data_IF_097499316589
#
_entry.id   IF_097499316589
#
_cell.length_a   1.000
_cell.length_b   1.000
_cell.length_c   1.000
_cell.angle_alpha   90.00
_cell.angle_beta   90.00
_cell.angle_gamma   90.00
#
_symmetry.space_group_name_H-M   'P 1'
#
loop_
_entity.id
_entity.type
_entity.pdbx_description
1 polymer ?
#
# COMPACT_ATOMS: atom_id res chain seq x y z
N UNK A 1 -16.95 -22.61 28.66
CA UNK A 1 -17.79 -21.53 27.69
C UNK A 1 -16.51 -21.76 27.03
N UNK A 2 -16.91 -22.01 25.44
CA UNK A 2 -16.10 -21.47 24.36
C UNK A 2 -16.25 -20.03 23.63
N UNK A 3 -15.91 -19.07 23.91
CA UNK A 3 -15.40 -17.90 23.48
C UNK A 3 -16.26 -17.95 22.27
N UNK A 4 -17.16 -17.21 22.21
CA UNK A 4 -17.92 -17.28 20.67
C UNK A 4 -17.05 -16.48 19.57
N UNK A 5 -15.75 -16.86 18.93
CA UNK A 5 -14.73 -15.73 18.17
C UNK A 5 -15.33 -15.61 16.65
N UNK A 6 -15.73 -14.62 17.02
CA UNK A 6 -16.50 -13.76 15.56
C UNK A 6 -15.43 -13.79 14.61
N UNK A 7 -15.64 -13.67 13.14
CA UNK A 7 -15.23 -13.52 11.91
C UNK A 7 -15.05 -12.28 11.71
N UNK A 8 -14.27 -11.08 11.37
CA UNK A 8 -14.39 -9.89 10.52
C UNK A 8 -14.12 -10.15 9.56
N UNK A 9 -15.00 -9.15 8.59
CA UNK A 9 -13.97 -8.90 6.78
C UNK A 9 -13.57 -7.58 6.74
N UNK A 10 -12.96 -7.20 5.75
CA UNK A 10 -12.27 -6.05 5.27
C UNK A 10 -12.23 -6.22 4.07
N UNK A 11 -12.58 -4.79 3.19
CA UNK A 11 -12.21 -4.26 1.82
C UNK A 11 -10.81 -3.71 1.89
N UNK A 12 -9.74 -4.15 1.43
CA UNK A 12 -8.14 -3.51 1.28
C UNK A 12 -7.80 -2.88 0.15
N UNK A 13 -8.80 -2.67 -0.40
CA UNK A 13 -8.73 -1.71 -1.75
C UNK A 13 -9.83 -0.07 -1.34
N UNK A 14 -10.89 -0.30 -0.66
CA UNK A 14 -11.15 0.57 -0.42
C UNK A 14 -10.35 1.02 1.03
N UNK A 15 -9.98 0.47 1.78
CA UNK A 15 -9.18 1.11 2.84
C UNK A 15 -7.60 1.50 2.43
N UNK A 16 -7.02 1.21 1.07
CA UNK A 16 -5.93 1.21 1.03
C UNK A 16 -6.43 2.83 0.16
N UNK A 17 -7.35 2.91 -0.50
CA UNK A 17 -7.62 3.79 -1.39
C UNK A 17 -8.17 5.17 -0.70
N UNK A 18 -8.34 4.84 0.77
CA UNK A 18 -8.96 6.01 1.85
C UNK A 18 -7.41 6.55 2.79
N UNK A 19 -6.55 5.53 2.11
CA UNK A 19 -5.35 5.37 3.45
C UNK A 19 -4.62 7.32 3.40
N UNK A 20 -4.70 7.94 4.74
CA UNK A 20 -3.76 9.08 4.67
C UNK A 20 -2.80 9.32 3.99
N UNK A 21 -1.90 8.31 3.87
CA UNK A 21 -0.78 8.98 3.17
C UNK A 21 -0.64 8.56 1.50
N UNK A 22 -1.57 7.94 1.05
CA UNK A 22 -1.50 7.43 -0.32
C UNK A 22 -1.40 8.65 -1.51
N UNK A 23 -1.89 9.39 -1.20
CA UNK A 23 -1.68 11.20 -1.49
C UNK A 23 -0.08 11.16 -1.98
N UNK A 24 0.36 11.29 -0.49
CA UNK A 24 1.76 11.66 -0.82
C UNK A 24 2.48 10.95 -1.43
N UNK A 25 2.35 9.63 -1.02
CA UNK A 25 3.10 8.56 -1.73
C UNK A 25 3.17 8.90 -3.34
N UNK A 26 1.70 8.51 -3.57
CA UNK A 26 1.72 9.14 -5.13
C UNK A 26 1.99 10.26 -5.79
N UNK A 27 2.20 10.98 -4.77
CA UNK A 27 3.16 12.44 -4.93
C UNK A 27 4.75 12.31 -5.28
N UNK A 28 5.09 11.69 -4.46
CA UNK A 28 6.31 11.22 -4.44
C UNK A 28 7.10 10.71 -5.71
N UNK A 29 6.09 9.22 -6.02
CA UNK A 29 6.86 8.37 -6.87
C UNK A 29 6.32 9.26 -8.29
N UNK A 30 5.22 10.13 -8.37
CA UNK A 30 5.19 11.10 -9.81
C UNK A 30 6.63 12.02 -9.92
N UNK A 31 7.12 12.72 -8.69
CA UNK A 31 8.62 13.67 -8.87
C UNK A 31 9.82 12.53 -8.91
N UNK A 32 9.77 11.12 -8.80
CA UNK A 32 10.88 10.43 -8.89
C UNK A 32 10.55 9.80 -10.33
N UNK A 33 9.43 9.54 -10.89
CA UNK A 33 9.41 9.32 -12.09
C UNK A 33 9.73 10.79 -12.94
N UNK A 34 9.56 11.57 -12.73
CA UNK A 34 9.85 12.85 -13.36
C UNK A 34 11.05 13.40 -13.59
N UNK A 35 11.70 13.10 -12.76
CA UNK A 35 13.41 13.16 -12.35
C UNK A 35 14.13 11.93 -12.86
N UNK A 36 13.84 10.83 -13.05
CA UNK A 36 14.11 9.49 -13.89
C UNK A 36 13.95 10.42 -15.43
N UNK A 37 12.89 10.63 -15.48
CA UNK A 37 12.62 10.80 -16.80
C UNK A 37 13.42 11.79 -17.61
N UNK A 38 13.88 13.09 -17.19
CA UNK A 38 15.16 14.04 -17.32
C UNK A 38 16.31 13.78 -16.94
N UNK A 39 17.22 13.01 -15.97
CA UNK A 39 17.85 11.91 -15.67
C UNK A 39 18.22 11.08 -17.15
N UNK A 40 17.36 10.38 -17.17
CA UNK A 40 17.63 9.48 -18.61
C UNK A 40 17.90 10.34 -19.84
N UNK A 41 17.29 11.65 -19.95
CA UNK A 41 16.82 12.15 -21.29
C UNK A 41 18.60 13.34 -21.59
N UNK A 42 18.89 13.34 -20.15
CA UNK A 42 20.32 13.94 -20.28
C UNK A 42 21.42 13.37 -20.24
N UNK A 43 21.44 12.47 -19.57
CA UNK A 43 22.42 10.80 -19.76
C UNK A 43 22.48 10.60 -20.73
N UNK A 44 21.40 9.98 -21.30
CA UNK A 44 21.46 9.59 -22.53
C UNK A 44 21.55 9.76 -23.98
N UNK A 45 22.36 11.00 -23.52
CA UNK A 45 22.69 12.22 -25.07
C UNK A 45 23.87 11.70 -25.46
N UNK A 46 24.99 11.20 -24.27
CA UNK A 46 26.08 10.80 -24.56
C UNK A 46 26.68 9.19 -24.56
N UNK A 47 25.25 8.27 -24.93
CA UNK A 47 25.63 6.80 -24.71
C UNK A 47 25.42 6.26 -25.83
N UNK A 48 25.77 4.96 -26.08
CA UNK A 48 26.07 4.14 -27.21
C UNK A 48 23.94 3.74 -26.69
N UNK A 49 23.61 2.57 -27.62
CA UNK A 49 22.40 1.58 -27.59
C UNK A 49 22.55 0.69 -26.60
N UNK A 50 23.78 0.45 -25.96
CA UNK A 50 23.91 -1.07 -25.07
C UNK A 50 23.69 -0.19 -23.81
N UNK A 51 24.54 1.11 -23.77
CA UNK A 51 24.55 1.89 -22.29
C UNK A 51 23.22 2.48 -22.15
N UNK A 52 22.42 3.29 -23.06
CA UNK A 52 20.97 3.05 -22.95
C UNK A 52 20.18 2.27 -22.11
N UNK A 53 19.90 1.32 -23.18
CA UNK A 53 19.23 0.04 -22.51
C UNK A 53 19.53 -0.27 -21.29
N UNK A 54 21.07 -0.82 -20.98
CA UNK A 54 21.09 -1.09 -19.19
C UNK A 54 20.59 0.28 -18.68
N UNK A 55 21.17 1.65 -18.71
CA UNK A 55 20.65 2.61 -18.13
C UNK A 55 19.39 3.13 -17.92
N UNK A 56 18.10 2.18 -18.79
CA UNK A 56 16.85 2.60 -18.68
C UNK A 56 16.60 1.12 -17.46
N UNK A 57 16.90 0.06 -17.75
CA UNK A 57 16.39 -1.35 -17.08
C UNK A 57 16.69 -0.66 -15.32
N UNK A 58 17.82 -0.20 -15.24
CA UNK A 58 18.63 0.32 -13.59
C UNK A 58 17.60 1.39 -13.43
N UNK A 59 17.14 2.34 -14.37
CA UNK A 59 16.24 3.04 -13.79
C UNK A 59 14.95 2.58 -13.35
N UNK A 60 14.57 1.60 -14.34
CA UNK A 60 12.99 0.43 -13.86
C UNK A 60 12.75 0.33 -12.41
N UNK A 61 14.00 -0.31 -12.31
CA UNK A 61 14.76 -1.32 -11.08
C UNK A 61 14.74 -0.19 -10.20
N UNK A 62 15.29 0.96 -9.77
CA UNK A 62 15.10 1.98 -8.86
C UNK A 62 13.53 2.70 -8.55
N UNK A 63 13.19 2.89 -9.80
CA UNK A 63 11.56 3.22 -9.80
C UNK A 63 10.60 2.23 -9.15
N UNK A 64 10.78 0.82 -9.00
CA UNK A 64 10.02 -0.17 -8.99
C UNK A 64 10.28 -0.20 -7.10
N UNK A 65 12.10 -0.20 -6.85
CA UNK A 65 12.02 -0.08 -5.24
C UNK A 65 11.69 1.39 -4.74
N UNK A 66 11.68 2.08 -5.42
CA UNK A 66 11.09 3.18 -4.62
C UNK A 66 9.67 3.09 -4.66
N UNK A 67 8.58 2.30 -5.66
CA UNK A 67 7.59 2.57 -4.93
C UNK A 67 7.39 0.84 -4.37
N UNK A 68 7.91 0.05 -3.72
CA UNK A 68 8.01 -0.72 -2.65
C UNK A 68 8.16 0.24 -1.29
N UNK A 69 8.91 1.22 -1.26
CA UNK A 69 9.60 1.36 -0.02
C UNK A 69 8.74 2.72 0.64
N UNK A 70 7.85 3.16 -0.69
CA UNK A 70 6.99 4.25 -0.09
C UNK A 70 5.08 3.70 0.23
N UNK A 71 4.75 2.40 -0.59
CA UNK A 71 3.85 1.41 -0.13
C UNK A 71 4.14 0.33 1.19
N UNK A 72 4.88 -0.24 1.54
CA UNK A 72 5.48 -0.76 2.54
C UNK A 72 4.99 0.04 3.76
N UNK A 73 5.12 1.37 4.45
CA UNK A 73 4.82 1.62 5.55
C UNK A 73 3.71 1.93 5.29
N UNK A 74 2.57 2.01 4.06
CA UNK A 74 1.03 2.15 3.94
C UNK A 74 0.47 1.14 4.23
N UNK A 75 1.00 -0.26 4.00
CA UNK A 75 0.66 -2.01 4.27
C UNK A 75 0.92 -2.21 5.09
N UNK A 76 2.02 -2.14 5.81
CA UNK A 76 2.09 -2.29 7.53
C UNK A 76 1.17 -1.40 8.25
N UNK A 77 0.97 -0.36 8.13
CA UNK A 77 -0.13 0.50 8.88
C UNK A 77 -1.47 -0.09 8.85
N UNK A 78 -2.30 -0.59 7.75
CA UNK A 78 -2.96 -1.01 7.37
C UNK A 78 -3.07 -2.21 7.92
N UNK A 79 -2.04 -3.17 8.48
CA UNK A 79 -2.18 -4.05 8.90
C UNK A 79 -2.32 -3.88 10.73
N UNK A 80 -1.51 -2.89 10.53
CA UNK A 80 -1.69 -2.58 12.12
C UNK A 80 -2.91 -2.36 12.67
N UNK A 81 -3.17 -1.49 11.92
CA UNK A 81 -5.11 -1.00 12.42
C UNK A 81 -6.06 -2.29 12.23
N UNK A 82 -6.24 -2.70 11.24
CA UNK A 82 -7.02 -4.00 11.07
C UNK A 82 -7.12 -4.91 12.51
N UNK A 83 -5.81 -4.87 12.45
CA UNK A 83 -5.28 -5.87 13.59
C UNK A 83 -6.03 -5.32 15.32
N UNK A 84 -5.63 -4.05 15.49
CA UNK A 84 -5.91 -2.80 16.25
C UNK A 84 -7.50 -3.24 16.31
N UNK A 85 -8.17 -2.87 15.69
CA UNK A 85 -9.93 -3.17 15.18
C UNK A 85 -10.13 -4.34 15.79
N UNK A 86 -9.56 -6.10 15.26
CA UNK A 86 -9.78 -7.00 15.27
C UNK A 86 -9.66 -6.83 17.02
N UNK A 87 -8.15 -6.71 17.41
CA UNK A 87 -8.51 -6.85 19.12
C UNK A 87 -10.08 -6.00 20.07
N UNK A 88 -9.98 -4.96 19.68
CA UNK A 88 -11.30 -4.14 20.19
C UNK A 88 -12.46 -4.14 20.09
N UNK A 89 -13.01 -5.44 18.56
CA UNK A 89 -13.94 -6.11 18.43
C UNK A 89 -13.89 -7.08 19.37
N UNK A 90 -12.71 -8.19 19.45
CA UNK A 90 -12.71 -9.88 20.14
C UNK A 90 -13.20 -10.75 18.89
N UNK A 91 -12.40 -9.95 17.49
CA UNK A 91 -12.28 -10.88 16.64
C UNK A 91 -11.26 -11.44 16.27
N UNK A 92 -11.57 -12.67 15.94
CA UNK A 92 -10.32 -14.36 15.52
C UNK A 92 -9.55 -14.26 14.35
N UNK A 93 -10.46 -13.53 13.44
CA UNK A 93 -9.86 -13.58 12.29
C UNK A 93 -10.16 -12.29 11.33
N UNK A 94 -9.70 -12.02 10.76
CA UNK A 94 -10.76 -10.60 9.75
C UNK A 94 -10.20 -11.24 8.26
N UNK A 95 -11.01 -11.50 7.41
CA UNK A 95 -10.99 -12.10 5.87
C UNK A 95 -10.98 -11.11 4.91
N UNK A 96 -10.40 -11.48 3.92
CA UNK A 96 -10.56 -10.07 2.91
C UNK A 96 -12.32 -10.41 2.40
N UNK A 97 -12.80 -9.38 2.05
CA UNK A 97 -13.92 -9.58 1.84
C UNK A 97 -14.70 -9.88 0.59
N UNK A 98 -13.71 -9.37 -0.65
CA UNK A 98 -14.04 -10.27 -1.77
C UNK A 98 -14.00 -11.79 -1.84
N UNK A 99 -13.68 -12.30 -0.68
CA UNK A 99 -13.16 -14.21 -0.57
C UNK A 99 -14.63 -14.35 -0.10
N UNK A 100 -15.36 -13.55 0.35
CA UNK A 100 -16.53 -14.21 1.57
C UNK A 100 -18.20 -13.69 0.87
N UNK A 101 -18.36 -14.74 0.75
CA UNK A 101 -20.10 -15.10 0.32
C UNK A 101 -20.78 -14.69 1.14
N UNK A 102 -21.15 -14.69 2.20
CA UNK A 102 -22.15 -14.56 3.13
C UNK A 102 -21.88 -14.65 4.63
N UNK A 103 -21.98 -13.44 5.51
CA UNK A 103 -21.72 -13.51 7.06
C UNK A 103 -20.32 -12.41 6.90
N UNK A 104 -20.12 -12.57 8.51
CA UNK A 104 -18.68 -11.45 9.01
C UNK A 104 -19.18 -10.46 9.20
N UNK A 105 -18.50 -10.20 10.19
CA UNK A 105 -19.02 -8.53 10.59
C UNK A 105 -17.99 -7.50 9.76
N UNK A 106 -18.46 -6.72 8.82
CA UNK A 106 -17.72 -5.81 7.90
C UNK A 106 -16.93 -4.71 9.03
N UNK A 107 -15.81 -4.75 9.40
CA UNK A 107 -14.76 -3.48 9.75
C UNK A 107 -14.29 -2.65 9.04
N UNK A 108 -14.73 -2.47 7.75
CA UNK A 108 -13.71 -2.02 6.83
C UNK A 108 -13.68 -0.23 7.31
N UNK A 109 -14.79 0.55 7.81
CA UNK A 109 -14.88 1.86 8.03
C UNK A 109 -14.40 2.07 9.33
N UNK A 110 -14.35 0.84 10.89
CA UNK A 110 -13.62 1.09 11.45
C UNK A 110 -12.09 0.99 11.56
N UNK A 111 -11.46 -0.01 10.60
CA UNK A 111 -9.91 0.61 10.42
C UNK A 111 -9.55 1.86 9.44
N UNK A 112 -10.55 2.10 8.38
CA UNK A 112 -10.10 3.94 8.10
C UNK A 112 -10.06 4.66 9.42
N UNK A 113 -11.07 4.66 9.90
CA UNK A 113 -11.33 5.07 11.44
C UNK A 113 -9.79 5.65 12.16
N UNK A 114 -9.15 4.27 11.90
CA UNK A 114 -8.16 3.64 12.84
C UNK A 114 -6.83 4.68 12.30
N UNK A 115 -6.71 4.49 11.29
CA UNK A 115 -5.73 4.39 10.55
C UNK A 115 -5.92 6.18 10.64
N UNK A 116 -6.81 7.05 10.65
CA UNK A 116 -7.17 8.62 10.17
C UNK A 116 -6.77 9.10 11.66
N UNK A 117 -6.71 7.85 12.98
CA UNK A 117 -6.69 8.55 14.59
C UNK A 117 -5.49 8.20 14.90
N UNK A 118 -4.32 7.51 14.09
CA UNK A 118 -3.16 7.30 14.59
C UNK A 118 -2.12 8.67 14.10
N UNK A 119 -2.18 9.84 15.28
CA UNK A 119 -1.07 10.76 14.22
C UNK A 119 -0.57 10.77 16.06
#
# INVERSE_FOLDING_TARGET
>A
SAATSSVGVVDYRQVGSQHPQLAAANAEMQKASQEAQADFEKKSASMNDQEKSDYYQQTMQRLQQKNEELMEPIENSIQDAVKKVAEKKGLSVVIEKGAVVYGGQDVTQDVIKELGSSK
#
